data_IF_065676259171
#
_entry.id   IF_065676259171
#
_cell.length_a   1.000
_cell.length_b   1.000
_cell.length_c   1.000
_cell.angle_alpha   90.00
_cell.angle_beta   90.00
_cell.angle_gamma   90.00
#
_symmetry.space_group_name_H-M   'P 1'
#
loop_
_entity.id
_entity.type
_entity.pdbx_description
1 polymer ?
#
# COMPACT_ATOMS: atom_id res chain seq x y z
N UNK A 1 -21.06 19.70 -16.73
CA UNK A 1 -20.36 19.06 -15.76
C UNK A 1 -20.38 17.89 -14.82
N UNK A 2 -19.99 17.47 -15.13
CA UNK A 2 -20.07 16.38 -14.25
C UNK A 2 -18.72 15.34 -13.28
N UNK A 3 -18.14 16.07 -12.22
CA UNK A 3 -16.61 15.65 -12.03
C UNK A 3 -17.37 14.73 -10.63
N UNK A 4 -16.95 13.31 -11.05
CA UNK A 4 -17.30 11.91 -10.12
C UNK A 4 -16.13 11.16 -10.62
N UNK A 5 -15.65 10.30 -9.38
CA UNK A 5 -15.33 9.23 -8.87
C UNK A 5 -13.27 8.44 -9.00
N UNK A 6 -12.45 9.54 -9.27
CA UNK A 6 -11.40 8.75 -9.36
C UNK A 6 -10.46 9.00 -8.27
N UNK A 7 -10.72 10.15 -7.33
CA UNK A 7 -9.63 10.62 -6.70
C UNK A 7 -9.05 10.35 -5.72
N UNK A 8 -9.32 9.18 -4.98
CA UNK A 8 -9.32 8.40 -4.28
C UNK A 8 -8.32 7.00 -4.13
N UNK A 9 -7.87 6.81 -5.46
CA UNK A 9 -6.29 6.04 -5.89
C UNK A 9 -5.16 6.49 -5.01
N UNK A 10 -4.76 7.73 -5.08
CA UNK A 10 -3.77 8.69 -4.61
C UNK A 10 -3.09 8.30 -3.64
N UNK A 11 -3.15 7.57 -2.23
CA UNK A 11 -2.73 7.18 -0.84
C UNK A 11 -2.35 6.31 -0.86
N UNK A 12 -2.66 4.89 -1.95
CA UNK A 12 -2.16 3.71 -1.68
C UNK A 12 -1.07 3.18 -2.66
N UNK A 13 -0.90 3.58 -3.86
CA UNK A 13 0.58 3.69 -4.57
C UNK A 13 1.52 3.66 -4.05
N UNK A 14 1.59 4.64 -3.34
CA UNK A 14 2.96 5.23 -2.78
C UNK A 14 3.41 4.42 -1.17
N UNK A 15 2.59 3.75 -0.64
CA UNK A 15 2.96 2.87 0.83
C UNK A 15 2.98 1.97 0.81
N UNK A 16 2.63 0.86 -0.46
CA UNK A 16 2.94 -0.21 0.30
C UNK A 16 3.41 -1.25 -0.75
N UNK A 17 3.41 -1.04 -2.00
CA UNK A 17 3.66 -1.81 -3.12
C UNK A 17 5.45 -2.14 -3.26
N UNK A 18 6.03 -2.26 -2.37
CA UNK A 18 7.44 -2.18 -2.74
C UNK A 18 8.49 -1.09 -3.05
N UNK A 19 7.98 -0.16 -3.18
CA UNK A 19 8.72 1.22 -3.61
C UNK A 19 8.69 2.02 -2.45
N UNK A 20 9.91 1.59 -1.86
CA UNK A 20 10.84 2.07 -0.92
C UNK A 20 10.78 3.67 -1.32
N UNK A 21 10.26 4.75 -0.63
CA UNK A 21 10.84 5.93 -0.17
C UNK A 21 11.65 5.36 1.02
N UNK A 22 12.72 5.47 0.58
CA UNK A 22 14.29 5.06 1.82
C UNK A 22 14.04 6.63 2.45
N UNK A 23 13.88 6.79 3.65
CA UNK A 23 14.23 7.83 4.76
C UNK A 23 15.42 8.61 5.10
N UNK A 24 16.38 8.65 4.36
CA UNK A 24 17.95 9.57 4.76
C UNK A 24 17.31 11.60 4.71
N UNK A 25 17.57 11.47 6.05
CA UNK A 25 17.62 12.66 6.29
C UNK A 25 16.59 13.92 6.01
N UNK A 26 14.90 12.95 5.76
CA UNK A 26 13.97 13.93 5.28
C UNK A 26 14.04 14.30 3.81
N UNK A 27 14.54 13.41 2.84
CA UNK A 27 14.60 13.19 1.40
C UNK A 27 13.90 11.82 0.76
N UNK A 28 12.55 12.00 0.26
CA UNK A 28 12.23 11.14 -0.49
C UNK A 28 12.85 10.57 -1.49
N UNK A 29 13.96 9.44 -0.93
CA UNK A 29 14.79 8.87 -2.03
C UNK A 29 13.98 7.76 -2.87
N UNK A 30 13.79 8.08 -3.82
CA UNK A 30 13.02 7.29 -5.01
C UNK A 30 13.97 7.44 -6.49
N UNK A 31 13.52 7.12 -7.46
CA UNK A 31 13.67 7.65 -9.20
C UNK A 31 13.12 8.37 -9.82
N UNK A 32 13.78 9.69 -9.80
CA UNK A 32 13.00 10.88 -10.28
C UNK A 32 11.74 10.64 -10.89
N UNK A 33 12.05 9.63 -11.90
CA UNK A 33 11.23 9.41 -13.31
C UNK A 33 10.06 8.68 -12.63
N UNK A 34 10.39 7.44 -11.55
CA UNK A 34 8.87 6.92 -10.67
C UNK A 34 8.09 7.98 -10.00
N UNK A 35 8.64 9.33 -9.14
CA UNK A 35 8.28 9.68 -8.73
C UNK A 35 7.11 10.78 -9.41
N UNK A 36 8.02 11.16 -10.56
CA UNK A 36 6.95 11.49 -11.61
C UNK A 36 6.16 11.06 -12.37
N UNK A 37 5.89 10.01 -12.65
CA UNK A 37 4.94 9.06 -12.63
C UNK A 37 4.20 9.18 -11.82
N UNK A 38 4.26 8.55 -10.40
CA UNK A 38 2.93 8.57 -9.55
C UNK A 38 2.31 10.26 -9.55
N UNK A 39 3.51 11.31 -9.59
CA UNK A 39 2.18 12.67 -9.51
C UNK A 39 1.24 12.34 -10.81
N UNK A 40 2.31 12.53 -11.89
CA UNK A 40 0.72 12.28 -13.16
C UNK A 40 -0.53 11.33 -13.22
N UNK A 41 0.08 10.06 -12.82
CA UNK A 41 -1.03 9.17 -13.03
C UNK A 41 -2.12 9.60 -11.26
N UNK A 42 -1.29 9.73 -10.62
CA UNK A 42 -2.55 9.71 -9.21
C UNK A 42 -2.39 11.30 -8.50
N UNK A 43 -1.26 11.68 -8.27
CA UNK A 43 -0.87 13.77 -7.89
C UNK A 43 -1.72 14.07 -8.38
N UNK A 44 -1.91 14.25 -9.46
CA UNK A 44 -2.59 15.47 -10.48
C UNK A 44 -4.39 15.37 -10.03
N UNK A 45 -4.34 14.21 -9.78
CA UNK A 45 -5.57 14.45 -9.11
C UNK A 45 -6.36 14.72 -7.81
N UNK A 46 -5.27 14.86 -7.17
CA UNK A 46 -5.09 14.90 -5.69
C UNK A 46 -5.09 16.49 -5.65
N UNK A 47 -4.46 17.19 -6.52
CA UNK A 47 -3.86 18.64 -6.97
C UNK A 47 -5.48 19.41 -6.76
N UNK A 48 -6.20 19.31 -6.40
CA UNK A 48 -7.73 20.27 -6.33
C UNK A 48 -7.15 19.93 -4.62
N UNK A 49 -6.62 19.38 -3.83
CA UNK A 49 -6.66 19.03 -2.52
C UNK A 49 -5.43 19.93 -2.08
N UNK A 50 -5.59 21.85 -1.42
CA UNK A 50 -4.62 22.65 -0.53
C UNK A 50 -3.12 22.28 0.03
N UNK A 51 -3.66 20.82 0.39
CA UNK A 51 -2.56 20.20 1.37
C UNK A 51 -1.59 18.81 0.21
N UNK A 52 -2.11 18.60 -1.04
CA UNK A 52 -1.56 18.45 -2.05
C UNK A 52 -1.53 18.56 -3.75
N UNK A 53 -1.37 19.64 -3.62
CA UNK A 53 -1.80 20.91 -4.21
C UNK A 53 -0.25 21.01 -5.86
N UNK A 54 0.55 20.29 -4.95
CA UNK A 54 1.80 20.08 -5.96
C UNK A 54 2.77 18.92 -5.69
N UNK A 55 3.61 18.75 -6.71
CA UNK A 55 3.88 17.23 -6.09
C UNK A 55 5.01 17.27 -4.82
N UNK A 56 5.59 18.49 -4.53
CA UNK A 56 6.10 18.72 -3.25
C UNK A 56 4.91 18.13 -1.79
N UNK A 57 4.05 18.90 -1.69
CA UNK A 57 2.71 18.77 -0.54
C UNK A 57 2.56 17.40 -1.23
N UNK A 58 2.27 17.02 -2.05
CA UNK A 58 1.86 15.28 -2.26
C UNK A 58 2.38 14.45 -1.55
N UNK A 59 3.69 14.69 -2.00
CA UNK A 59 4.76 13.72 -1.56
C UNK A 59 4.87 13.70 0.00
N UNK A 60 4.80 15.10 0.46
CA UNK A 60 4.96 15.13 2.06
C UNK A 60 3.64 14.48 2.95
N UNK A 61 2.67 15.10 1.95
CA UNK A 61 0.96 14.20 2.61
C UNK A 61 1.46 12.50 3.07
N UNK A 62 2.07 11.73 1.59
CA UNK A 62 2.21 10.39 1.70
C UNK A 62 3.11 10.06 2.72
N UNK A 63 4.39 10.82 2.92
CA UNK A 63 5.10 10.36 4.19
C UNK A 63 4.55 10.65 5.59
N UNK A 64 3.98 11.88 5.47
CA UNK A 64 3.28 12.13 7.11
C UNK A 64 2.04 10.90 7.49
N UNK A 65 1.57 10.42 6.42
CA UNK A 65 0.27 9.17 6.44
C UNK A 65 1.32 7.85 6.67
N UNK A 66 2.67 7.92 5.83
CA UNK A 66 3.52 7.00 6.33
C UNK A 66 4.10 6.60 7.93
N UNK A 67 4.00 7.94 8.57
CA UNK A 67 4.40 7.67 9.74
C UNK A 67 3.50 7.42 10.93
N UNK A 68 2.02 8.06 10.60
CA UNK A 68 1.01 8.26 11.50
C UNK A 68 0.62 6.68 11.76
N UNK A 69 0.21 6.06 10.22
CA UNK A 69 0.34 4.58 10.30
C UNK A 69 1.44 3.29 10.22
N UNK A 70 2.34 3.36 11.36
CA UNK A 70 3.21 2.82 11.63
C UNK A 70 3.37 1.37 11.53
N UNK A 71 3.06 0.95 10.28
CA UNK A 71 2.49 -0.63 10.51
C UNK A 71 3.72 -1.49 11.08
N UNK A 72 4.94 -1.21 10.42
CA UNK A 72 6.21 -2.16 11.02
C UNK A 72 6.24 -1.84 12.79
N UNK A 73 5.95 -0.52 13.36
CA UNK A 73 5.83 -1.18 14.62
C UNK A 73 4.95 -1.72 15.68
N UNK A 74 3.51 -1.31 14.96
CA UNK A 74 2.50 -2.62 15.31
C UNK A 74 2.47 -4.08 15.30
N UNK A 75 3.27 -4.22 13.84
CA UNK A 75 3.35 -5.93 13.35
C UNK A 75 4.61 -5.97 14.42
N UNK A 76 5.40 -4.96 14.46
CA UNK A 76 6.63 -5.77 15.29
C UNK A 76 6.16 -6.15 16.92
N UNK A 77 5.12 -5.31 17.53
CA UNK A 77 5.25 -5.13 19.22
C UNK A 77 4.31 -6.16 19.45
N UNK A 78 3.87 -7.13 18.29
CA UNK A 78 3.09 -8.64 18.19
C UNK A 78 4.03 -9.44 17.98
N UNK A 79 5.34 -9.31 17.86
CA UNK A 79 6.03 -10.42 16.95
C UNK A 79 6.24 -10.69 15.89
N UNK A 80 5.20 -9.85 14.98
CA UNK A 80 5.24 -10.29 13.16
C UNK A 80 6.31 -9.51 12.85
N UNK A 81 7.39 -10.06 12.25
CA UNK A 81 8.33 -9.85 11.74
C UNK A 81 8.46 -10.18 10.51
N UNK A 82 9.33 -9.57 9.43
CA UNK A 82 9.91 -10.06 8.19
C UNK A 82 10.56 -11.37 8.54
N UNK A 83 10.19 -12.27 7.30
CA UNK A 83 11.20 -13.49 7.27
C UNK A 83 11.08 -13.90 6.06
N UNK A 84 11.63 -14.83 5.97
CA UNK A 84 11.53 -15.61 4.82
C UNK A 84 11.11 -17.18 4.72
N UNK A 85 11.07 -17.46 5.83
CA UNK A 85 10.64 -18.74 6.54
C UNK A 85 9.69 -19.17 7.19
N UNK A 86 8.97 -18.32 7.65
CA UNK A 86 7.91 -18.08 8.52
C UNK A 86 6.93 -17.23 8.16
N UNK A 87 6.17 -17.84 7.80
CA UNK A 87 4.60 -17.37 7.47
C UNK A 87 3.31 -17.10 9.07
N UNK A 88 2.71 -15.81 8.51
CA UNK A 88 1.52 -15.90 9.54
C UNK A 88 -0.03 -16.07 9.15
N UNK A 89 -0.59 -16.36 10.04
CA UNK A 89 -2.05 -16.51 9.55
C UNK A 89 -2.91 -14.89 8.75
N UNK A 90 -3.61 -15.29 8.35
CA UNK A 90 -4.40 -14.10 7.68
C UNK A 90 -4.92 -13.35 8.36
N UNK A 91 -5.63 -13.99 9.86
CA UNK A 91 -6.29 -13.86 10.93
C UNK A 91 -5.35 -13.12 11.48
N UNK A 92 -4.37 -12.90 11.87
CA UNK A 92 -3.25 -13.01 12.48
C UNK A 92 -2.79 -11.19 12.61
N UNK A 93 -2.68 -10.89 11.14
CA UNK A 93 -2.29 -9.84 11.01
C UNK A 93 -3.10 -8.99 10.88
N UNK A 94 -4.51 -9.51 10.77
CA UNK A 94 -5.66 -8.35 10.49
C UNK A 94 -5.96 -8.02 11.60
N UNK A 95 -5.87 -8.96 13.08
CA UNK A 95 -5.96 -8.76 14.45
C UNK A 95 -5.34 -7.71 14.69
N UNK A 96 -3.64 -7.47 14.35
CA UNK A 96 -2.72 -6.51 14.38
C UNK A 96 -2.98 -5.58 13.86
N UNK A 97 -3.59 -5.04 12.49
CA UNK A 97 -3.89 -3.90 11.93
C UNK A 97 -5.28 -3.01 12.53
N UNK A 98 -6.07 -4.02 12.90
CA UNK A 98 -7.80 -3.59 12.91
C UNK A 98 -7.39 -2.59 14.29
N UNK A 99 -6.93 -2.90 14.98
CA UNK A 99 -6.54 -1.58 16.59
C UNK A 99 -6.38 0.24 15.64
N UNK A 100 -5.31 -0.20 14.80
CA UNK A 100 -4.85 1.00 13.70
C UNK A 100 -5.80 2.00 13.22
N UNK A 101 -6.35 0.26 11.92
CA UNK A 101 -6.49 0.80 11.12
C UNK A 101 -8.37 0.41 10.34
N UNK A 102 -8.95 -0.29 11.53
CA UNK A 102 -10.50 -0.75 11.45
C UNK A 102 -10.58 -1.64 10.73
N UNK A 103 -11.87 -1.73 10.00
CA UNK A 103 -11.94 -3.08 8.92
C UNK A 103 -11.79 -2.92 7.60
N UNK A 104 -11.81 -1.50 7.19
CA UNK A 104 -11.70 -0.87 5.93
C UNK A 104 -9.78 -1.10 5.04
N UNK A 105 -9.33 -1.86 4.85
CA UNK A 105 -8.85 -2.06 4.15
C UNK A 105 -8.33 -3.51 3.50
N UNK A 106 -7.64 -3.19 2.19
CA UNK A 106 -6.79 -4.52 1.70
C UNK A 106 -5.51 -5.05 1.75
N UNK A 107 -5.53 -6.50 2.11
CA UNK A 107 -4.28 -7.10 1.71
C UNK A 107 -4.17 -7.69 0.53
N UNK A 108 -3.09 -7.40 -0.24
CA UNK A 108 -2.96 -7.84 -1.72
C UNK A 108 -1.45 -8.76 -1.45
N UNK A 109 -1.83 -9.89 -1.83
CA UNK A 109 -0.42 -11.17 -1.80
C UNK A 109 0.18 -10.96 -3.59
N UNK A 110 1.25 -11.42 -3.63
CA UNK A 110 1.71 -12.48 -4.77
C UNK A 110 2.14 -13.56 -4.60
N UNK A 111 1.88 -14.91 -5.40
CA UNK A 111 2.28 -15.73 -5.12
C UNK A 111 3.96 -15.90 -5.95
N UNK A 112 4.57 -16.33 -4.89
CA UNK A 112 6.53 -16.21 -5.13
C UNK A 112 6.30 -17.24 -6.12
N UNK A 113 8.01 -17.42 -6.61
CA UNK A 113 8.30 -18.30 -7.61
C UNK A 113 8.09 -19.99 -6.64
N UNK A 114 8.38 -20.11 -5.12
CA UNK A 114 8.17 -21.08 -4.70
C UNK A 114 6.90 -21.51 -4.38
N UNK A 115 6.03 -20.59 -4.91
CA UNK A 115 4.55 -21.18 -4.93
C UNK A 115 3.98 -20.70 -3.33
N UNK A 116 4.53 -19.93 -2.43
CA UNK A 116 4.11 -19.40 -1.43
C UNK A 116 3.66 -18.11 -1.46
N UNK A 117 2.38 -17.44 -0.52
CA UNK A 117 1.47 -16.54 -0.61
C UNK A 117 2.20 -15.29 0.24
N UNK A 118 2.79 -14.47 -0.64
CA UNK A 118 4.08 -13.08 -0.12
C UNK A 118 2.92 -11.98 0.07
N UNK A 119 3.16 -11.34 1.24
CA UNK A 119 2.53 -10.18 1.04
C UNK A 119 3.12 -9.37 0.73
N UNK A 120 2.28 -8.38 -0.50
CA UNK A 120 3.04 -7.33 -1.36
C UNK A 120 2.25 -6.18 -0.74
N UNK A 121 1.25 -5.83 -0.57
CA UNK A 121 0.59 -4.70 -0.45
C UNK A 121 -0.67 -4.67 0.66
N UNK A 122 -0.49 -3.32 1.67
CA UNK A 122 -1.76 -2.86 2.14
C UNK A 122 -2.47 -1.47 1.36
N UNK A 123 -3.46 -2.00 1.32
CA UNK A 123 -4.41 -0.79 1.26
C UNK A 123 -5.17 0.15 2.11
N UNK A 124 -4.89 0.64 2.27
CA UNK A 124 -5.56 1.97 3.81
C UNK A 124 -6.44 3.00 3.23
N UNK A 125 -7.69 2.59 3.07
CA UNK A 125 -8.50 3.33 2.38
C UNK A 125 -8.45 5.08 3.41
N UNK A 126 -8.49 5.60 2.74
CA UNK A 126 -8.63 7.35 3.14
C UNK A 126 -10.03 7.76 3.05
N UNK A 127 -10.47 8.84 3.52
CA UNK A 127 -11.11 10.22 3.02
C UNK A 127 -10.55 11.19 2.47
N UNK A 128 -10.97 11.79 1.29
CA UNK A 128 -10.40 13.70 1.40
C UNK A 128 -9.17 13.96 2.32
N UNK A 129 -10.06 14.35 3.44
CA UNK A 129 -9.91 14.83 4.77
C UNK A 129 -8.85 14.20 5.43
N UNK A 130 -8.03 12.69 4.34
CA UNK A 130 -7.43 11.90 5.55
C UNK A 130 -7.34 11.05 6.43
N UNK A 131 -8.92 11.13 6.97
CA UNK A 131 -9.30 9.80 8.07
C UNK A 131 -9.74 9.18 7.64
N UNK A 132 -9.41 7.99 8.38
CA UNK A 132 -9.59 6.81 7.71
C UNK A 132 -10.68 6.03 7.41
N UNK A 133 -11.57 5.06 6.33
CA UNK A 133 -12.50 4.80 5.80
C UNK A 133 -12.83 5.09 4.30
N UNK A 134 -13.18 4.90 3.32
CA UNK A 134 -13.79 4.89 2.11
C UNK A 134 -14.68 3.90 1.94
N UNK A 135 -15.69 3.86 1.73
CA UNK A 135 -16.73 3.03 1.09
C UNK A 135 -16.71 2.61 -0.33
N UNK A 136 -16.10 1.36 -0.79
CA UNK A 136 -16.03 0.88 -2.04
C UNK A 136 -17.64 0.94 -2.83
N UNK A 137 -17.31 1.47 -3.67
CA UNK A 137 -18.51 2.03 -4.61
C UNK A 137 -18.87 0.61 -5.42
N UNK A 138 -19.84 -0.24 -6.00
CA UNK A 138 -19.87 -1.03 -6.37
C UNK A 138 -18.98 -0.92 -8.13
N UNK A 139 -18.70 0.04 -8.74
CA UNK A 139 -18.21 0.51 -9.63
C UNK A 139 -16.75 0.01 -9.69
N UNK A 140 -16.12 0.16 -8.39
CA UNK A 140 -14.16 -0.33 -8.08
C UNK A 140 -14.45 -1.80 -8.30
N UNK A 141 -15.18 -2.64 -8.10
CA UNK A 141 -15.33 -4.12 -8.07
C UNK A 141 -15.45 -4.46 -9.47
N UNK A 142 -15.63 -3.27 -10.44
CA UNK A 142 -16.02 -3.87 -12.30
C UNK A 142 -14.65 -3.17 -12.66
N UNK A 143 -13.99 -2.30 -12.03
CA UNK A 143 -12.31 -1.75 -12.20
C UNK A 143 -11.41 -2.87 -12.14
N UNK A 144 -11.85 -3.73 -10.78
CA UNK A 144 -10.60 -3.99 -10.05
C UNK A 144 -10.10 -5.66 -11.07
N UNK A 145 -11.85 -5.90 -11.27
CA UNK A 145 -11.66 -7.04 -12.54
C UNK A 145 -11.02 -6.53 -13.77
N UNK A 146 -10.75 -5.53 -13.93
CA UNK A 146 -10.07 -4.93 -15.54
C UNK A 146 -8.42 -5.01 -15.09
N UNK A 147 -8.28 -4.32 -13.86
CA UNK A 147 -6.83 -4.03 -13.72
C UNK A 147 -6.08 -5.48 -12.86
N UNK A 148 -7.00 -6.59 -12.76
CA UNK A 148 -6.22 -7.61 -12.22
C UNK A 148 -5.59 -8.53 -13.83
N UNK A 149 -5.99 -8.48 -14.98
CA UNK A 149 -5.59 -9.08 -15.84
C UNK A 149 -4.17 -9.02 -16.09
N UNK A 150 -3.62 -7.98 -16.14
CA UNK A 150 -2.10 -7.83 -15.77
C UNK A 150 -1.42 -7.17 -14.46
N UNK A 151 -2.07 -7.70 -13.71
CA UNK A 151 -0.80 -7.31 -12.43
C UNK A 151 -1.23 -8.97 -11.59
N UNK A 152 -0.04 -9.29 -10.98
CA UNK A 152 0.40 -10.45 -10.30
C UNK A 152 -0.01 -10.54 -9.24
N UNK A 153 -0.60 -9.42 -8.58
CA UNK A 153 -0.88 -9.44 -7.43
C UNK A 153 -2.76 -9.49 -7.21
N UNK A 154 -2.85 -10.41 -6.06
CA UNK A 154 -4.35 -11.15 -5.84
C UNK A 154 -5.10 -10.29 -4.23
N UNK A 155 -5.90 -10.67 -4.13
CA UNK A 155 -5.84 -10.37 -2.47
C UNK A 155 -5.77 -11.75 -1.68
N UNK A 156 -5.36 -11.44 -0.55
CA UNK A 156 -4.29 -12.42 0.45
C UNK A 156 -5.64 -13.16 0.60
N UNK A 157 -5.40 -14.32 0.38
CA UNK A 157 -6.00 -15.91 0.89
C UNK A 157 -6.42 -15.72 2.38
N UNK A 158 -7.75 -15.45 3.17
CA UNK A 158 -7.84 -15.73 3.94
C UNK A 158 -7.95 -17.16 4.69
N UNK A 159 -7.91 -18.14 4.56
CA UNK A 159 -7.64 -19.71 4.94
C UNK A 159 -6.60 -20.16 4.74
N UNK A 160 -5.60 -19.31 4.75
CA UNK A 160 -3.70 -19.66 4.35
C UNK A 160 -2.72 -18.87 5.60
N UNK A 161 -1.97 -19.18 5.90
CA UNK A 161 -0.76 -18.23 6.09
C UNK A 161 0.12 -17.85 5.01
N UNK A 162 0.49 -16.36 5.54
CA UNK A 162 1.09 -15.61 4.16
C UNK A 162 2.40 -15.08 4.78
N UNK A 163 3.47 -15.12 3.92
CA UNK A 163 4.57 -14.42 4.18
C UNK A 163 4.91 -13.29 4.49
N UNK A 164 5.16 -12.83 5.41
CA UNK A 164 5.71 -11.01 5.83
C UNK A 164 7.33 -10.85 5.46
N UNK A 165 7.32 -10.95 4.05
CA UNK A 165 8.63 -10.85 3.70
C UNK A 165 9.59 -9.63 3.65
N UNK A 166 10.70 -9.75 3.54
CA UNK A 166 11.91 -8.37 3.94
C UNK A 166 11.99 -7.65 2.77
N UNK A 167 12.27 -6.48 2.43
CA UNK A 167 12.50 -5.38 1.68
C UNK A 167 13.71 -5.76 0.95
N UNK A 168 13.99 -6.81 -0.79
CA UNK A 168 15.36 -6.12 -1.26
C UNK A 168 15.43 -5.36 -2.23
N UNK A 169 16.03 -4.55 -1.73
CA UNK A 169 16.22 -3.34 -2.87
C UNK A 169 16.98 -2.92 -3.89
N UNK A 170 17.48 -4.30 -3.62
CA UNK A 170 18.51 -4.87 -5.19
C UNK A 170 17.33 -5.51 -6.36
N UNK A 171 17.08 -5.91 -5.45
CA UNK A 171 15.92 -7.26 -6.56
C UNK A 171 14.43 -7.55 -5.61
N UNK A 172 13.68 -6.58 -5.93
CA UNK A 172 12.23 -6.24 -5.40
C UNK A 172 11.39 -7.22 -5.33
N UNK A 173 11.50 -8.09 -6.72
CA UNK A 173 10.68 -9.28 -6.96
C UNK A 173 11.11 -10.72 -6.39
N UNK A 174 12.29 -11.08 -5.32
CA UNK A 174 13.22 -11.98 -5.09
C UNK A 174 13.74 -11.46 -3.66
N UNK A 175 12.63 -10.88 -2.42
CA UNK A 175 12.91 -10.79 -1.10
C UNK A 175 14.16 -11.46 -0.20
N UNK A 176 14.04 -13.07 -1.03
CA UNK A 176 14.30 -14.05 -0.11
C UNK A 176 15.47 -15.11 -0.99
N UNK A 177 16.09 -14.29 -1.97
CA UNK A 177 16.81 -15.43 -2.97
C UNK A 177 17.83 -14.28 -3.13
#
# INVERSE_FOLDING_TARGET
MSYDKHILWACTAALVTGWVITYDNGLCSGTVTKQREEWIKHGTCAGCEENMGSPVLYFQAAVKLRKLFDIDSVLESIGIKTSCDVSYKHEDIRGALTPLLGNDYDLQCVTDSKGREAWMQLKIHLFRNQTLGCHKQEQEEKFNTLAWFNSPAHPCPKNTTIFYVPINYENPHEPCN
#
